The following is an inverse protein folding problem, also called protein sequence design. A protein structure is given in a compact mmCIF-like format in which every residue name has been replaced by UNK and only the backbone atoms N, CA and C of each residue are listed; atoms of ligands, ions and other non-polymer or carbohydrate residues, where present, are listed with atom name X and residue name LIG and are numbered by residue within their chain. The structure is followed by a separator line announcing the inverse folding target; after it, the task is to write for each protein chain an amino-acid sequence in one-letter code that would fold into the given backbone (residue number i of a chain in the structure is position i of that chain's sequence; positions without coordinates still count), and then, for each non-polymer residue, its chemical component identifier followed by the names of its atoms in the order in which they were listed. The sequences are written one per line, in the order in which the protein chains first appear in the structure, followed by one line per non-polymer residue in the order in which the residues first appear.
data_IF_419633171402
#
_entry.id   IF_419633171402
#
_cell.length_a   1.000
_cell.length_b   1.000
_cell.length_c   1.000
_cell.angle_alpha   90.00
_cell.angle_beta   90.00
_cell.angle_gamma   90.00
#
_symmetry.space_group_name_H-M   'P 1'
#
loop_
_entity.id
_entity.type
_entity.pdbx_description
1 polymer ?
#
# COMPACT_ATOMS: atom_id res chain seq x y z
N UNK A 1 14.18 -12.98 15.02
CA UNK A 1 12.93 -12.93 13.91
C UNK A 1 13.73 -13.30 12.72
N UNK A 2 14.51 -14.01 11.73
CA UNK A 2 14.41 -13.85 10.21
C UNK A 2 13.62 -13.47 9.53
N UNK A 3 14.43 -12.37 9.03
CA UNK A 3 13.65 -12.05 7.93
C UNK A 3 13.22 -12.68 6.61
N UNK A 4 11.31 -13.15 6.69
CA UNK A 4 11.49 -13.66 5.39
C UNK A 4 11.93 -12.57 3.67
N UNK A 5 12.64 -13.80 3.52
CA UNK A 5 13.33 -12.94 2.15
C UNK A 5 11.73 -12.72 1.14
N UNK A 6 11.39 -11.67 0.87
CA UNK A 6 10.77 -11.42 -0.17
C UNK A 6 10.77 -12.41 -1.38
N UNK A 7 10.36 -13.16 -1.51
CA UNK A 7 10.58 -14.97 -2.56
C UNK A 7 10.94 -14.16 -3.82
N UNK A 8 12.10 -14.13 -4.69
CA UNK A 8 12.35 -13.52 -6.15
C UNK A 8 12.78 -11.99 -6.19
N UNK A 9 12.91 -11.57 -5.17
CA UNK A 9 13.52 -10.12 -5.19
C UNK A 9 15.01 -9.85 -4.32
N UNK A 10 15.88 -9.62 -5.52
CA UNK A 10 17.00 -9.04 -4.60
C UNK A 10 17.24 -7.98 -4.12
N UNK A 11 18.38 -7.85 -3.43
CA UNK A 11 18.45 -6.52 -2.43
C UNK A 11 18.65 -5.08 -3.60
N UNK A 12 18.74 -5.52 -4.72
CA UNK A 12 19.26 -4.32 -5.74
C UNK A 12 17.91 -3.81 -6.26
N UNK A 13 16.97 -5.00 -6.37
CA UNK A 13 15.70 -4.17 -7.41
C UNK A 13 14.74 -4.05 -6.07
N UNK A 14 14.80 -4.80 -4.84
CA UNK A 14 14.05 -4.07 -3.58
C UNK A 14 14.65 -2.48 -3.25
N UNK A 15 16.16 -2.07 -3.46
CA UNK A 15 16.36 -0.89 -3.24
C UNK A 15 15.41 0.10 -4.66
N UNK A 16 15.78 -0.51 -5.63
CA UNK A 16 15.36 0.25 -7.09
C UNK A 16 13.70 0.20 -6.66
N UNK A 17 13.24 -0.82 -6.49
CA UNK A 17 11.05 -0.58 -6.06
C UNK A 17 10.65 0.48 -4.87
N UNK A 18 12.05 0.75 -4.03
CA UNK A 18 11.70 1.64 -2.88
C UNK A 18 11.88 3.38 -3.37
N UNK A 19 12.59 3.67 -4.63
CA UNK A 19 13.18 4.79 -5.00
C UNK A 19 12.45 5.43 -6.13
N UNK A 20 12.89 6.69 -6.39
CA UNK A 20 12.21 6.61 -7.87
C UNK A 20 12.89 6.01 -8.86
N UNK A 21 13.93 5.34 -8.84
CA UNK A 21 14.71 4.93 -10.05
C UNK A 21 13.72 3.53 -10.83
N UNK A 22 12.57 2.74 -10.01
CA UNK A 22 11.76 1.97 -9.91
C UNK A 22 10.78 3.17 -11.44
N UNK A 23 10.80 4.06 -11.51
CA UNK A 23 9.54 4.62 -12.44
C UNK A 23 8.29 4.35 -12.48
N UNK A 24 8.11 4.15 -11.44
CA UNK A 24 6.27 2.84 -10.91
C UNK A 24 5.44 3.80 -11.65
N UNK A 25 4.30 3.61 -12.45
CA UNK A 25 3.08 3.99 -12.48
C UNK A 25 2.17 2.62 -13.04
N UNK A 26 0.83 3.68 -12.51
CA UNK A 26 -0.10 3.02 -12.12
C UNK A 26 -0.88 3.15 -13.31
N UNK A 27 -1.54 2.04 -13.79
CA UNK A 27 -2.50 1.76 -15.29
C UNK A 27 -3.76 1.17 -14.94
N UNK A 28 -4.06 2.00 -15.59
CA UNK A 28 -6.10 1.94 -15.64
C UNK A 28 -6.63 2.42 -14.36
N UNK A 29 -7.79 1.78 -13.87
CA UNK A 29 -8.90 2.55 -12.50
C UNK A 29 -8.62 1.02 -11.82
N UNK A 30 -8.71 1.46 -10.69
CA UNK A 30 -8.74 0.62 -9.27
C UNK A 30 -9.90 0.16 -9.26
N UNK A 31 -9.88 -1.55 -9.47
CA UNK A 31 -10.83 -1.45 -9.25
C UNK A 31 -11.19 -2.70 -8.06
N UNK A 32 -12.43 -2.36 -7.38
CA UNK A 32 -13.09 -3.13 -6.42
C UNK A 32 -13.49 -4.16 -6.23
N UNK A 33 -13.97 -4.91 -5.25
CA UNK A 33 -14.24 -6.16 -5.20
C UNK A 33 -14.22 -6.62 -3.54
N UNK A 34 -14.89 -7.06 -3.55
CA UNK A 34 -15.41 -7.99 -1.96
C UNK A 34 -15.15 -9.62 -1.70
N UNK A 35 -14.04 -9.17 -1.23
CA UNK A 35 -13.21 -10.89 -0.95
C UNK A 35 -14.08 -11.94 -0.02
N UNK A 36 -14.56 -11.03 1.40
CA UNK A 36 -14.85 -11.90 1.97
C UNK A 36 -16.25 -11.27 2.57
N UNK A 37 -17.41 -11.48 3.04
CA UNK A 37 -18.35 -10.89 3.93
C UNK A 37 -18.10 -9.31 4.38
N UNK A 38 -18.23 -8.09 3.54
CA UNK A 38 -17.71 -6.73 4.68
C UNK A 38 -16.58 -6.52 4.82
N UNK A 39 -15.78 -6.96 3.53
CA UNK A 39 -14.57 -7.07 3.21
C UNK A 39 -14.00 -6.38 2.06
N UNK A 40 -14.10 -4.62 1.92
CA UNK A 40 -13.57 -4.16 0.54
C UNK A 40 -12.39 -4.60 0.28
N UNK A 41 -12.29 -4.52 -0.57
CA UNK A 41 -10.31 -3.97 -1.79
C UNK A 41 -10.76 -3.93 -2.68
N UNK A 42 -9.38 -2.52 -2.92
CA UNK A 42 -9.31 -1.47 -4.35
C UNK A 42 -7.42 -2.20 -4.72
N UNK A 43 -7.67 -2.30 -6.61
CA UNK A 43 -6.71 -2.76 -6.58
C UNK A 43 -6.11 -2.09 -8.09
N UNK A 44 -5.22 -1.60 -8.47
CA UNK A 44 -4.84 -1.21 -9.59
C UNK A 44 -3.40 -1.83 -9.74
N UNK A 45 -2.71 -1.79 -11.36
CA UNK A 45 -2.05 -2.80 -11.46
C UNK A 45 -1.11 -1.24 -11.78
N UNK A 46 0.37 -1.92 -11.34
CA UNK A 46 2.11 -0.88 -11.55
C UNK A 46 2.59 -1.00 -12.49
N UNK A 47 3.07 -0.82 -12.93
CA UNK A 47 4.47 -1.21 -13.99
C UNK A 47 5.46 -0.41 -13.46
N UNK A 48 6.78 -1.18 -13.61
CA UNK A 48 8.33 -0.72 -13.29
C UNK A 48 9.27 -0.89 -14.18
N UNK A 49 10.17 -0.07 -14.13
CA UNK A 49 11.69 -0.48 -15.26
C UNK A 49 11.95 -1.53 -14.82
N UNK A 50 12.26 -1.82 -13.21
CA UNK A 50 13.19 -2.97 -12.73
C UNK A 50 12.77 -4.73 -13.25
N UNK A 51 13.44 -4.94 -14.38
CA UNK A 51 13.92 -5.86 -15.12
C UNK A 51 13.40 -7.45 -14.88
N UNK A 52 13.28 -7.93 -13.44
CA UNK A 52 13.39 -8.79 -12.90
C UNK A 52 11.22 -8.19 -12.12
N UNK A 53 11.27 -7.77 -12.31
CA UNK A 53 9.68 -6.82 -10.84
C UNK A 53 9.01 -5.45 -12.28
N UNK A 54 9.22 -6.32 -13.37
CA UNK A 54 7.84 -5.62 -14.42
C UNK A 54 6.86 -5.07 -13.88
N UNK A 55 6.09 -6.16 -13.52
CA UNK A 55 4.47 -5.46 -12.69
C UNK A 55 4.26 -5.68 -11.48
N UNK A 56 3.65 -4.99 -10.57
CA UNK A 56 3.07 -4.69 -9.24
C UNK A 56 1.72 -4.35 -9.38
N UNK A 57 1.11 -4.00 -7.99
CA UNK A 57 0.10 -3.70 -7.94
C UNK A 57 0.01 -2.38 -6.60
N UNK A 58 -0.53 -1.20 -6.33
CA UNK A 58 -1.17 -0.98 -5.17
C UNK A 58 -2.63 -1.78 -5.00
N UNK A 59 -2.51 -1.85 -3.92
CA UNK A 59 -4.14 -2.79 -2.92
C UNK A 59 -4.03 -1.42 -1.51
N UNK A 60 -5.47 -1.21 -1.58
CA UNK A 60 -5.82 -0.72 -0.18
C UNK A 60 -7.45 -1.88 -0.11
N UNK A 61 -7.69 -1.94 1.41
CA UNK A 61 -8.53 -2.85 1.58
C UNK A 61 -9.09 -2.18 3.14
N UNK A 62 -10.09 -2.71 3.65
CA UNK A 62 -10.57 -2.18 4.24
C UNK A 62 -11.92 -3.55 5.10
N UNK A 63 -12.56 -3.46 6.16
CA UNK A 63 -13.42 -4.15 6.77
C UNK A 63 -15.01 -3.00 7.58
N UNK A 64 -16.00 -3.53 6.95
CA UNK A 64 -17.23 -2.48 7.56
C UNK A 64 -17.27 -2.42 8.86
N UNK A 65 -17.01 -3.50 9.36
CA UNK A 65 -16.99 -2.82 11.15
C UNK A 65 -15.98 -2.11 11.69
N UNK A 66 -14.88 -1.56 11.01
CA UNK A 66 -14.05 -0.69 11.26
C UNK A 66 -13.48 -0.13 9.94
N UNK A 67 -14.05 0.59 9.57
CA UNK A 67 -13.90 1.48 8.46
C UNK A 67 -12.80 2.58 8.28
N UNK A 68 -12.56 2.76 9.51
CA UNK A 68 -11.16 3.76 10.03
C UNK A 68 -10.33 3.29 10.10
N UNK A 69 -10.26 1.77 9.96
CA UNK A 69 -8.91 0.80 9.72
C UNK A 69 -8.95 0.41 8.48
N UNK A 70 -7.37 1.21 7.50
CA UNK A 70 -7.72 0.93 6.38
C UNK A 70 -6.12 0.40 6.01
N UNK A 71 -5.67 -0.26 5.25
CA UNK A 71 -4.74 -1.21 4.47
C UNK A 71 -4.21 -0.88 3.61
N UNK A 72 -2.92 -0.28 3.26
CA UNK A 72 -2.66 -0.20 1.93
C UNK A 72 -1.15 -0.87 1.52
N UNK A 73 -1.03 -1.43 0.36
CA UNK A 73 0.15 -2.16 0.09
C UNK A 73 0.69 -2.36 -1.44
N UNK A 74 1.89 -1.89 -1.31
CA UNK A 74 2.71 -2.21 -2.77
C UNK A 74 2.98 -3.63 -2.58
N UNK A 75 2.69 -4.10 -3.72
CA UNK A 75 2.86 -5.26 -3.95
C UNK A 75 3.97 -6.00 -5.34
N UNK A 76 4.47 -6.40 -5.41
CA UNK A 76 5.24 -7.22 -6.55
C UNK A 76 5.81 -8.46 -6.09
N UNK A 77 5.62 -9.11 -7.60
CA UNK A 77 5.66 -11.20 -7.35
C UNK A 77 4.60 -11.46 -6.09
N UNK A 78 3.53 -10.79 -5.57
CA UNK A 78 2.56 -11.50 -4.94
C UNK A 78 3.17 -11.31 -3.00
N UNK A 79 4.37 -10.50 -2.66
CA UNK A 79 5.22 -9.77 -1.79
C UNK A 79 4.81 -8.07 -1.21
N UNK A 80 4.49 -7.56 -0.40
CA UNK A 80 4.39 -6.67 -0.27
C UNK A 80 6.06 -5.92 -0.03
N UNK A 81 6.34 -4.70 -0.51
CA UNK A 81 7.46 -4.18 -0.73
C UNK A 81 7.32 -2.92 0.20
N UNK A 82 6.41 -2.01 0.42
CA UNK A 82 5.68 -1.83 1.41
C UNK A 82 4.51 -1.61 1.71
N UNK A 83 4.11 -1.15 3.06
CA UNK A 83 2.77 -1.48 3.79
C UNK A 83 2.32 -0.18 4.50
N UNK A 84 1.11 0.44 4.44
CA UNK A 84 0.57 1.24 5.30
C UNK A 84 -0.42 0.58 6.20
N UNK A 85 -0.54 0.49 7.54
CA UNK A 85 -1.50 0.33 8.60
C UNK A 85 -2.25 1.62 8.98
N UNK A 86 -3.42 2.14 8.84
CA UNK A 86 -3.83 3.34 9.21
C UNK A 86 -4.99 2.94 10.60
N UNK A 87 -5.22 3.48 11.88
CA UNK A 87 -5.54 3.48 12.90
C UNK A 87 -5.48 1.85 13.54
N UNK A 88 -4.38 1.52 13.03
CA UNK A 88 -4.38 -0.12 13.63
C UNK A 88 -3.64 -0.71 14.38
N UNK A 89 -3.60 -1.27 15.29
CA UNK A 89 -2.35 -1.37 16.61
C UNK A 89 -2.14 -3.25 16.38
N UNK A 90 -0.62 -3.58 16.47
CA UNK A 90 -0.28 -4.29 16.40
C UNK A 90 0.89 -4.04 17.83
N UNK A 91 1.48 -5.11 18.01
CA UNK A 91 2.55 -5.77 19.33
C UNK A 91 3.57 -4.60 19.14
N UNK A 92 3.87 -3.78 19.58
CA UNK A 92 4.65 -2.59 19.93
C UNK A 92 4.74 -1.50 19.01
N UNK A 93 3.53 -0.96 18.13
CA UNK A 93 3.36 0.02 17.65
C UNK A 93 1.63 0.40 17.31
N UNK A 94 1.84 1.64 17.80
CA UNK A 94 0.73 2.37 17.70
C UNK A 94 0.03 2.95 16.84
N UNK A 95 -1.72 3.21 16.43
CA UNK A 95 -1.65 3.91 15.75
C UNK A 95 -1.45 4.12 14.09
N UNK A 96 -1.77 5.30 12.92
CA UNK A 96 -1.15 4.69 11.81
C UNK A 96 0.65 4.26 11.73
N UNK A 97 0.81 3.61 11.01
CA UNK A 97 2.15 3.05 10.82
C UNK A 97 2.57 2.43 9.09
N UNK A 98 3.97 2.96 9.25
CA UNK A 98 4.37 2.44 7.43
C UNK A 98 5.39 1.12 8.37
N UNK A 99 4.94 -0.18 6.87
CA UNK A 99 6.34 -1.16 7.19
C UNK A 99 6.68 -0.90 5.81
N UNK A 100 8.52 -0.97 6.44
CA UNK A 100 9.20 -1.31 4.76
C UNK A 100 10.48 -2.15 5.14
N UNK A 101 11.00 -2.47 3.91
CA UNK A 101 12.11 -3.60 3.81
C UNK A 101 13.18 -2.67 3.90
N UNK A 102 14.22 -3.17 4.90
CA UNK A 102 15.80 -2.57 4.48
C UNK A 102 16.91 -3.37 3.37
N UNK A 103 16.81 -2.38 1.99
CA UNK A 103 17.70 -3.67 1.32
C UNK A 103 18.44 -4.37 1.63
N UNK A 104 19.52 -4.00 2.22
CA UNK A 104 20.79 -4.31 2.70
C UNK A 104 20.44 -5.62 3.47
N UNK A 105 19.35 -5.75 4.25
CA UNK A 105 19.48 -6.79 5.33
C UNK A 105 18.00 -7.89 5.51
N UNK A 106 17.12 -7.39 3.68
CA UNK A 106 15.77 -7.76 3.53
C UNK A 106 14.98 -7.74 5.24
N UNK A 107 15.45 -7.36 6.46
CA UNK A 107 14.69 -7.07 7.52
C UNK A 107 13.37 -5.72 7.18
N UNK A 108 12.55 -6.07 8.02
CA UNK A 108 11.11 -5.44 8.15
C UNK A 108 11.92 -4.27 9.11
N UNK A 109 11.42 -2.53 8.74
CA UNK A 109 11.68 -1.89 9.29
C UNK A 109 10.37 -1.14 9.41
N UNK A 110 10.06 -0.41 10.59
CA UNK A 110 8.32 0.13 11.23
C UNK A 110 8.53 1.73 11.44
N UNK A 111 8.18 2.55 11.56
CA UNK A 111 7.91 3.89 11.56
C UNK A 111 6.52 4.91 11.51
N UNK A 112 6.26 5.62 12.34
CA UNK A 112 5.11 6.57 12.20
C UNK A 112 4.93 7.74 11.16
N UNK A 113 4.34 7.71 10.17
CA UNK A 113 4.23 8.12 9.50
C UNK A 113 3.33 9.96 9.62
N UNK A 114 4.39 11.27 8.84
CA UNK A 114 3.79 12.34 9.07
C UNK A 114 3.18 12.99 8.28
N UNK A 115 3.02 12.30 6.81
CA UNK A 115 2.47 12.64 5.55
C UNK A 115 1.39 11.90 5.31
N UNK A 116 0.68 11.06 6.29
CA UNK A 116 -0.35 10.49 5.42
C UNK A 116 -1.67 10.97 6.59
N UNK A 117 -2.49 11.44 5.26
CA UNK A 117 -3.88 12.03 5.64
C UNK A 117 -4.59 11.19 6.92
N UNK A 118 -5.03 12.12 8.14
CA UNK A 118 -5.81 11.53 9.14
C UNK A 118 -6.76 10.82 8.50
N UNK A 119 -7.33 9.63 9.20
CA UNK A 119 -8.68 9.06 9.12
C UNK A 119 -9.52 8.93 10.36
N UNK A 120 -10.22 10.13 10.76
CA UNK A 120 -11.45 9.71 11.69
C UNK A 120 -11.97 8.43 12.47
N UNK A 121 -11.66 8.13 13.36
CA UNK A 121 -12.28 7.20 14.54
C UNK A 121 -13.66 7.28 14.32
N UNK A 122 -14.54 6.27 13.56
CA UNK A 122 -15.86 6.00 13.40
C UNK A 122 -16.49 4.98 12.55
N UNK A 123 -17.80 4.75 13.04
CA UNK A 123 -18.34 4.01 11.85
C UNK A 123 -18.61 4.28 10.87
N UNK A 124 -18.62 5.26 10.15
CA UNK A 124 -18.68 5.64 8.77
C UNK A 124 -17.18 6.65 8.54
N UNK A 125 -17.05 6.51 7.09
CA UNK A 125 -15.70 7.47 6.50
C UNK A 125 -16.11 8.30 5.55
N UNK A 126 -16.34 9.20 5.98
CA UNK A 126 -16.51 10.52 4.83
C UNK A 126 -15.56 10.05 3.16
N UNK A 127 -16.55 10.30 2.31
CA UNK A 127 -15.76 10.31 0.97
C UNK A 127 -14.86 10.86 1.03
N UNK A 128 -13.70 10.38 -0.33
CA UNK A 128 -12.55 10.97 -0.69
C UNK A 128 -11.58 10.79 0.47
N UNK A 129 -11.96 10.41 1.58
CA UNK A 129 -10.89 10.06 2.32
C UNK A 129 -9.74 9.17 2.47
N UNK A 130 -10.37 7.72 2.45
CA UNK A 130 -9.65 6.31 1.00
C UNK A 130 -8.45 6.91 0.02
N UNK A 131 -9.65 7.64 -0.71
CA UNK A 131 -8.40 8.65 -1.87
C UNK A 131 -7.28 9.07 -1.38
N UNK A 132 -7.53 10.44 -0.74
CA UNK A 132 -6.02 10.61 0.20
C UNK A 132 -5.29 10.17 0.22
N UNK A 133 -5.89 9.25 1.74
CA UNK A 133 -4.74 8.25 2.49
C UNK A 133 -4.12 7.07 1.11
N UNK A 134 -4.56 6.90 -0.27
CA UNK A 134 -4.38 6.40 -0.90
C UNK A 134 -3.28 6.88 -1.89
N UNK A 135 -3.03 8.26 -2.33
CA UNK A 135 -2.62 9.10 -3.13
C UNK A 135 -1.13 9.21 -2.19
N UNK A 136 -1.32 9.36 -0.77
CA UNK A 136 0.26 9.84 -0.13
C UNK A 136 1.15 8.39 0.07
N UNK A 137 0.25 7.55 0.48
CA UNK A 137 0.72 6.00 0.01
C UNK A 137 1.41 6.19 -1.19
N UNK A 138 0.99 5.97 -2.48
CA UNK A 138 1.14 6.21 -3.98
C UNK A 138 2.89 6.58 -3.98
N UNK A 139 2.67 8.59 -3.63
CA UNK A 139 3.62 9.07 -3.34
C UNK A 139 4.99 8.75 -2.58
N UNK A 140 4.91 8.02 -1.57
CA UNK A 140 5.97 7.51 -0.60
C UNK A 140 6.51 6.31 -1.28
N UNK A 141 5.76 5.56 -2.44
CA UNK A 141 5.90 4.39 -2.97
C UNK A 141 6.78 5.08 -4.27
N UNK A 142 6.33 6.15 -4.82
CA UNK A 142 7.02 7.14 -5.97
C UNK A 142 6.45 6.21 -7.10
N UNK A 143 4.84 6.21 -6.95
CA UNK A 143 3.97 5.28 -7.90
C UNK A 143 3.20 6.35 -8.65
N UNK A 144 3.50 7.25 -9.91
CA UNK A 144 2.48 8.15 -10.50
C UNK A 144 0.99 7.62 -10.69
N UNK A 145 -0.12 8.23 -10.35
CA UNK A 145 -1.17 8.08 -10.79
C UNK A 145 -2.24 8.19 -11.82
N UNK A 146 -2.42 7.72 -12.76
CA UNK A 146 -2.99 8.52 -13.82
C UNK A 146 -4.74 9.32 -13.55
N UNK A 147 -5.17 9.87 -14.16
CA UNK A 147 -6.30 10.80 -14.18
C UNK A 147 -7.77 10.14 -14.09
N UNK A 148 -8.41 10.25 -12.94
CA UNK A 148 -9.92 9.00 -13.42
C UNK A 148 -9.60 7.64 -13.11
N UNK A 149 -8.24 7.18 -12.30
CA UNK A 149 -8.35 6.63 -11.51
C UNK A 149 -9.10 5.88 -10.64
N UNK A 150 -9.47 6.66 -9.82
CA UNK A 150 -10.15 6.49 -8.50
C UNK A 150 -12.10 6.53 -9.02
N UNK A 151 -12.33 5.46 -7.92
CA UNK A 151 -13.84 5.43 -8.08
C UNK A 151 -14.38 4.89 -6.47
N UNK A 152 -15.14 5.39 -5.84
CA UNK A 152 -15.52 5.16 -4.19
C UNK A 152 -15.85 3.72 -4.14
N UNK A 153 -15.34 2.87 -3.06
CA UNK A 153 -15.99 1.90 -2.61
C UNK A 153 -16.82 1.60 -2.37
N UNK A 154 -18.10 0.97 -3.11
CA UNK A 154 -19.47 0.50 -2.79
C UNK A 154 -20.63 1.39 -3.86
N UNK A 155 -20.34 1.39 -5.03
CA UNK A 155 -20.95 1.70 -5.96
C UNK A 155 -20.98 0.68 -6.58
#
# INVERSE_FOLDING_TARGET
MAGRELSGLTSTDLAALLSPLAKATAVGQLEWRVKKPRCHEGVIKVHTVVADCPLGALRIYFVEPRPDRVHLQYLVNGSWVRRLDVNDEHRGVENTHKHTHIPATGREGVYTPDDIPEVPGGPTVAPGTYRRVFEAFAAECHIELPDGYWTEPGR
#
